data_IF_837022465989
#
_entry.id   IF_837022465989
#
_cell.length_a   1.000
_cell.length_b   1.000
_cell.length_c   1.000
_cell.angle_alpha   90.00
_cell.angle_beta   90.00
_cell.angle_gamma   90.00
#
_symmetry.space_group_name_H-M   'P 1'
#
loop_
_entity.id
_entity.type
_entity.pdbx_description
1 polymer ?
#
# COMPACT_ATOMS: atom_id res chain seq x y z
N UNK A 1 3.53 -16.83 -26.55
CA UNK A 1 4.30 -16.24 -24.86
C UNK A 1 2.88 -15.16 -24.62
N UNK A 2 2.94 -15.49 -23.43
CA UNK A 2 1.52 -14.96 -22.82
C UNK A 2 1.84 -14.13 -21.43
N UNK A 3 1.36 -12.64 -21.27
CA UNK A 3 1.62 -12.05 -20.04
C UNK A 3 0.29 -11.38 -19.45
N UNK A 4 0.41 -11.84 -17.92
CA UNK A 4 -0.61 -11.28 -17.04
C UNK A 4 -0.05 -10.39 -16.57
N UNK A 5 -1.43 -9.53 -16.15
CA UNK A 5 -1.45 -8.29 -15.16
C UNK A 5 -2.34 -8.72 -14.45
N UNK A 6 -1.67 -9.01 -13.15
CA UNK A 6 -2.75 -8.72 -11.77
C UNK A 6 -2.96 -7.32 -11.12
N UNK A 7 -4.20 -7.00 -10.53
CA UNK A 7 -4.23 -5.22 -10.37
C UNK A 7 -5.23 -6.22 -8.90
N UNK A 8 -5.32 -5.37 -7.80
CA UNK A 8 -5.70 -5.21 -6.89
C UNK A 8 -6.31 -4.11 -6.22
N UNK A 9 -7.49 -3.73 -5.56
CA UNK A 9 -8.17 -2.49 -4.81
C UNK A 9 -7.88 -1.13 -5.67
N UNK A 10 -7.29 -0.33 -5.51
CA UNK A 10 -7.32 1.07 -6.04
C UNK A 10 -6.61 1.07 -7.53
N UNK A 11 -5.64 0.13 -7.57
CA UNK A 11 -4.43 -0.14 -8.81
C UNK A 11 -5.06 -0.58 -9.76
N UNK A 12 -6.45 -1.81 -9.76
CA UNK A 12 -7.42 -2.21 -10.26
C UNK A 12 -8.46 -1.27 -10.74
N UNK A 13 -8.82 -0.53 -9.84
CA UNK A 13 -9.71 0.69 -10.02
C UNK A 13 -9.16 1.95 -11.18
N UNK A 14 -7.66 2.25 -11.01
CA UNK A 14 -7.42 2.94 -11.63
C UNK A 14 -6.97 2.41 -13.37
N UNK A 15 -6.60 1.37 -13.19
CA UNK A 15 -6.80 0.82 -14.54
C UNK A 15 -7.75 0.24 -15.72
N UNK A 16 -9.31 0.10 -14.35
CA UNK A 16 -10.51 0.08 -15.11
C UNK A 16 -10.68 0.97 -15.33
N UNK A 17 -10.47 2.62 -14.50
CA UNK A 17 -10.61 3.85 -15.65
C UNK A 17 -10.10 4.45 -16.45
N UNK A 18 -9.07 4.32 -16.92
CA UNK A 18 -8.27 4.39 -18.14
C UNK A 18 -8.76 3.39 -19.59
N UNK A 19 -8.96 1.91 -19.29
CA UNK A 19 -9.54 0.88 -19.89
C UNK A 19 -10.51 1.44 -20.14
N UNK A 20 -11.81 2.29 -19.43
CA UNK A 20 -12.99 2.65 -19.83
C UNK A 20 -12.88 4.16 -20.77
N UNK A 21 -12.01 4.53 -20.53
CA UNK A 21 -11.96 5.70 -21.17
C UNK A 21 -11.59 5.99 -22.08
N UNK A 22 -10.62 4.56 -22.42
CA UNK A 22 -9.94 4.94 -24.03
C UNK A 22 -10.40 3.56 -24.80
N UNK A 23 -11.34 2.59 -24.34
CA UNK A 23 -11.75 1.33 -24.49
C UNK A 23 -10.65 0.78 -25.51
N UNK A 24 -9.10 0.92 -25.16
CA UNK A 24 -8.53 -0.12 -25.80
C UNK A 24 -7.79 -0.61 -24.63
N UNK A 25 -7.94 -2.42 -24.64
CA UNK A 25 -7.01 -3.20 -23.31
C UNK A 25 -6.02 -3.28 -23.85
N UNK A 26 -5.19 -3.21 -25.27
CA UNK A 26 -3.94 -3.21 -25.55
C UNK A 26 -3.37 -1.65 -24.99
N UNK A 27 -3.92 -0.51 -25.20
CA UNK A 27 -2.79 0.75 -24.69
C UNK A 27 -2.91 0.33 -23.07
N UNK A 28 -4.05 0.48 -22.61
CA UNK A 28 -3.99 0.05 -20.76
C UNK A 28 -3.31 -0.80 -20.53
N UNK A 29 -3.01 -2.13 -21.12
CA UNK A 29 -1.89 -2.67 -20.49
C UNK A 29 -0.46 -2.71 -20.57
N UNK A 30 -0.11 -2.54 -22.12
CA UNK A 30 1.25 -1.87 -22.04
C UNK A 30 1.47 -0.51 -21.37
N UNK A 31 0.80 0.86 -21.23
CA UNK A 31 0.95 1.70 -20.67
C UNK A 31 1.34 1.22 -18.83
N UNK A 32 0.53 0.23 -18.26
CA UNK A 32 0.93 -0.51 -17.17
C UNK A 32 2.31 -1.23 -17.25
N UNK A 33 2.69 -1.70 -18.04
CA UNK A 33 3.75 -2.46 -18.35
C UNK A 33 5.21 -1.46 -18.67
N UNK A 34 4.95 -0.38 -18.75
CA UNK A 34 6.01 0.23 -19.72
C UNK A 34 6.43 1.24 -18.21
N UNK A 35 5.46 1.19 -17.04
CA UNK A 35 5.81 1.93 -15.73
C UNK A 35 6.87 1.27 -15.15
N UNK A 36 6.39 -0.61 -15.11
CA UNK A 36 6.67 -0.94 -13.85
C UNK A 36 8.04 -1.90 -14.46
N UNK A 37 8.76 -2.29 -15.97
CA UNK A 37 9.22 -3.22 -16.46
C UNK A 37 9.88 -2.41 -17.78
N UNK A 38 10.97 -2.04 -18.09
CA UNK A 38 12.01 -2.09 -18.90
C UNK A 38 13.43 -2.94 -19.04
N UNK A 39 12.68 -3.59 -20.13
CA UNK A 39 14.80 -4.16 -20.48
C UNK A 39 15.55 -3.45 -21.42
N UNK A 40 16.81 -3.11 -20.40
CA UNK A 40 17.71 -2.04 -20.74
C UNK A 40 19.40 -2.56 -21.45
N UNK A 41 20.16 -2.33 -21.83
CA UNK A 41 21.23 -2.89 -22.73
C UNK A 41 22.36 -2.36 -21.49
N UNK A 42 22.86 -3.49 -20.97
CA UNK A 42 24.02 -2.89 -19.87
C UNK A 42 25.38 -2.23 -20.30
N UNK A 43 25.06 -1.01 -19.91
CA UNK A 43 26.31 -0.66 -19.92
C UNK A 43 27.04 0.19 -18.17
N UNK A 44 28.36 -1.27 -18.67
CA UNK A 44 28.69 -0.92 -17.09
C UNK A 44 29.98 0.54 -17.12
N UNK A 45 29.66 1.83 -17.89
CA UNK A 45 30.30 3.24 -17.64
C UNK A 45 29.00 4.06 -17.28
N UNK A 46 27.84 3.60 -17.20
CA UNK A 46 27.14 4.39 -16.76
C UNK A 46 26.12 3.71 -15.57
N UNK A 47 25.30 4.32 -14.82
CA UNK A 47 24.48 4.24 -13.82
C UNK A 47 23.17 3.24 -14.64
N UNK A 48 22.84 2.56 -13.59
CA UNK A 48 21.50 1.39 -14.28
C UNK A 48 20.23 1.89 -14.78
N UNK A 49 20.21 3.42 -14.21
CA UNK A 49 18.95 3.91 -14.65
C UNK A 49 19.09 4.69 -15.71
N UNK A 50 20.37 5.11 -16.37
CA UNK A 50 20.34 5.65 -17.40
C UNK A 50 20.65 4.87 -18.69
N UNK A 51 21.22 2.91 -18.49
CA UNK A 51 21.22 2.49 -19.81
C UNK A 51 20.08 2.97 -20.87
N UNK A 52 20.54 2.39 -21.72
CA UNK A 52 19.77 2.44 -22.90
C UNK A 52 18.48 1.58 -22.41
N UNK A 53 17.27 1.86 -23.34
CA UNK A 53 16.14 0.73 -23.69
C UNK A 53 17.05 -0.38 -24.47
N UNK A 54 16.53 -1.44 -24.46
CA UNK A 54 16.86 -2.60 -25.76
C UNK A 54 15.92 -2.26 -26.54
N UNK A 55 16.74 -2.59 -27.87
CA UNK A 55 15.91 -2.25 -29.03
C UNK A 55 14.27 -3.11 -29.29
N UNK A 56 14.90 -4.52 -28.98
CA UNK A 56 13.70 -5.57 -29.39
C UNK A 56 12.80 -4.99 -28.30
N UNK A 57 12.73 -4.65 -26.97
CA UNK A 57 12.26 -4.08 -25.94
C UNK A 57 10.75 -3.32 -26.57
N UNK A 58 11.72 -2.08 -27.20
CA UNK A 58 10.96 -0.93 -27.73
C UNK A 58 10.45 -1.47 -28.57
N UNK A 59 10.60 -2.32 -29.73
CA UNK A 59 9.75 -2.59 -30.79
C UNK A 59 8.43 -3.38 -30.06
N UNK A 60 9.04 -3.99 -29.39
CA UNK A 60 7.73 -4.98 -28.77
C UNK A 60 6.45 -3.91 -27.68
N UNK A 61 6.91 -2.92 -27.28
CA UNK A 61 6.36 -2.41 -26.46
C UNK A 61 5.60 -1.48 -26.78
N UNK A 62 6.40 -1.24 -28.11
CA UNK A 62 5.87 0.15 -28.99
C UNK A 62 6.73 1.38 -28.62
N UNK A 63 7.19 1.94 -29.82
CA UNK A 63 8.01 3.62 -30.13
C UNK A 63 6.96 4.56 -29.24
N UNK A 64 6.74 5.47 -28.26
CA UNK A 64 6.58 6.48 -28.05
C UNK A 64 5.19 5.90 -27.38
N UNK A 65 4.49 4.85 -26.62
CA UNK A 65 3.71 4.49 -25.45
C UNK A 65 3.99 5.48 -24.45
N UNK A 66 2.22 5.81 -23.92
CA UNK A 66 2.69 6.30 -22.36
C UNK A 66 3.17 5.53 -21.39
N UNK A 67 2.97 6.29 -20.04
CA UNK A 67 3.38 5.28 -19.05
C UNK A 67 1.95 5.40 -18.04
N UNK A 68 1.30 4.72 -17.42
CA UNK A 68 0.18 4.86 -16.38
C UNK A 68 0.11 4.74 -15.49
N UNK A 69 0.25 5.51 -14.18
CA UNK A 69 0.58 5.78 -13.10
C UNK A 69 -0.75 5.31 -12.60
N UNK A 70 -0.37 3.85 -11.66
CA UNK A 70 -1.34 3.09 -10.87
C UNK A 70 -1.02 3.67 -9.53
N UNK A 71 -0.01 4.02 -9.17
CA UNK A 71 -0.12 4.42 -7.65
C UNK A 71 -1.11 5.81 -7.42
N UNK A 72 -2.24 5.10 -6.69
CA UNK A 72 -3.19 6.04 -6.38
C UNK A 72 -1.79 6.72 -5.06
N UNK A 73 -2.36 7.88 -4.47
CA UNK A 73 -2.15 8.62 -2.49
C UNK A 73 -2.54 7.32 -1.92
N UNK A 74 -1.68 6.31 -0.80
CA UNK A 74 -2.36 6.02 0.15
C UNK A 74 -3.99 6.15 0.53
N UNK A 75 -5.48 5.68 0.29
CA UNK A 75 -6.36 5.96 1.45
C UNK A 75 -5.80 6.28 2.60
N UNK A 76 -6.25 7.54 3.37
CA UNK A 76 -6.18 8.27 4.44
C UNK A 76 -5.87 6.72 5.52
N UNK A 77 -5.06 6.40 6.42
CA UNK A 77 -4.89 5.24 7.44
C UNK A 77 -6.75 5.47 8.21
N UNK A 78 -7.45 4.89 8.55
CA UNK A 78 -8.79 4.61 9.13
C UNK A 78 -8.41 4.34 10.77
N UNK A 79 -9.06 4.50 12.00
CA UNK A 79 -8.71 3.52 13.02
C UNK A 79 -9.44 2.15 12.64
N UNK A 80 -10.90 2.20 12.44
CA UNK A 80 -11.02 0.57 12.12
C UNK A 80 -10.29 -0.38 11.54
N UNK A 81 -8.93 0.09 10.94
CA UNK A 81 -8.27 -0.90 10.26
C UNK A 81 -7.40 -1.04 10.99
N UNK A 82 -6.97 -0.36 12.43
CA UNK A 82 -6.77 -0.38 13.40
C UNK A 82 -7.18 -1.45 14.52
N UNK A 83 -7.94 -1.13 14.53
CA UNK A 83 -9.15 -1.76 15.69
C UNK A 83 -8.98 -3.64 14.84
N UNK A 84 -9.41 -3.62 13.50
CA UNK A 84 -9.67 -4.93 13.11
C UNK A 84 -8.43 -5.73 13.08
N UNK A 85 -7.11 -4.85 12.72
CA UNK A 85 -6.19 -5.53 12.87
C UNK A 85 -5.59 -6.00 14.46
N UNK A 86 -6.03 -4.67 15.32
CA UNK A 86 -6.12 -5.32 16.81
C UNK A 86 -6.61 -7.09 17.35
N UNK A 87 -8.25 -6.66 16.70
CA UNK A 87 -8.76 -7.73 16.91
C UNK A 87 -8.65 -9.23 16.73
N UNK A 88 -7.76 -9.31 15.41
CA UNK A 88 -7.53 -10.64 15.13
C UNK A 88 -6.05 -11.05 14.81
N UNK A 89 -5.12 -10.20 15.36
CA UNK A 89 -3.37 -10.63 15.12
C UNK A 89 -3.63 -10.27 16.91
N UNK A 90 -3.92 -9.70 17.64
CA UNK A 90 -3.28 -8.59 18.93
C UNK A 90 -4.49 -9.45 19.83
N UNK A 91 -5.91 -9.39 20.13
CA UNK A 91 -6.45 -9.86 21.12
C UNK A 91 -6.43 -11.22 21.51
N UNK A 92 -6.33 -12.31 20.58
CA UNK A 92 -6.25 -13.57 21.15
C UNK A 92 -4.79 -13.88 22.32
N UNK A 93 -4.08 -13.29 21.90
CA UNK A 93 -2.79 -13.43 22.88
C UNK A 93 -2.91 -12.60 23.82
N UNK A 94 -3.28 -11.37 23.77
CA UNK A 94 -3.57 -10.17 24.90
C UNK A 94 -4.69 -11.30 25.71
N UNK A 95 -5.38 -11.73 25.50
CA UNK A 95 -6.58 -12.80 26.23
C UNK A 95 -6.03 -13.61 27.29
N UNK A 96 -4.76 -14.12 26.59
CA UNK A 96 -3.71 -15.55 27.29
C UNK A 96 -3.14 -14.09 28.19
N UNK A 97 -2.62 -13.74 28.01
CA UNK A 97 -1.80 -13.22 28.93
C UNK A 97 -2.40 -11.81 29.99
N UNK A 98 -3.68 -11.88 29.74
CA UNK A 98 -4.71 -11.25 31.09
C UNK A 98 -4.65 -12.34 31.76
N UNK A 99 -5.04 -13.14 31.35
CA UNK A 99 -5.60 -14.61 32.18
C UNK A 99 -4.46 -14.89 33.03
N UNK A 100 -3.13 -15.39 32.02
CA UNK A 100 -1.77 -15.48 33.37
C UNK A 100 -1.29 -14.47 34.43
N UNK A 101 -1.98 -12.99 33.76
CA UNK A 101 -1.51 -12.05 34.93
C UNK A 101 -2.44 -12.34 36.17
N UNK A 102 -3.76 -12.48 35.94
CA UNK A 102 -4.66 -12.33 37.32
C UNK A 102 -4.12 -14.08 38.27
N UNK A 103 -3.82 -14.53 37.19
CA UNK A 103 -3.42 -15.93 38.11
C UNK A 103 -2.30 -16.02 38.69
N UNK A 104 -1.28 -15.36 38.06
CA UNK A 104 0.05 -14.91 38.61
C UNK A 104 0.19 -14.28 39.69
N UNK A 105 -0.85 -13.22 39.68
CA UNK A 105 -0.78 -11.84 40.27
C UNK A 105 0.03 -10.85 39.99
N UNK A 106 0.29 -10.87 39.12
CA UNK A 106 1.12 -9.97 38.09
C UNK A 106 0.59 -9.15 37.43
N UNK A 107 0.85 -7.61 37.05
CA UNK A 107 0.39 -6.86 36.28
C UNK A 107 0.98 -6.28 34.92
N UNK A 108 1.49 -7.28 34.13
CA UNK A 108 2.45 -6.91 33.31
C UNK A 108 2.16 -6.36 32.18
N UNK A 109 0.83 -6.51 31.90
CA UNK A 109 0.05 -6.29 30.33
C UNK A 109 -0.44 -4.88 30.95
N UNK A 110 -1.02 -4.44 32.16
CA UNK A 110 -1.41 -3.11 32.59
C UNK A 110 0.33 -2.07 32.73
N UNK A 111 1.32 -2.60 32.96
CA UNK A 111 2.88 -1.92 33.50
C UNK A 111 2.96 -1.61 31.78
N UNK A 112 2.80 -2.62 30.80
CA UNK A 112 3.41 -2.42 29.42
C UNK A 112 2.79 -1.38 28.48
N UNK A 113 1.20 -1.38 29.01
CA UNK A 113 0.35 -0.16 28.38
C UNK A 113 0.97 1.17 29.04
N UNK A 114 1.23 0.91 30.07
CA UNK A 114 1.34 2.56 31.05
C UNK A 114 2.82 3.61 30.66
N UNK A 115 3.84 1.76 30.33
CA UNK A 115 5.03 2.63 29.72
C UNK A 115 5.19 2.57 28.12
N UNK A 116 4.49 2.04 27.42
CA UNK A 116 4.49 2.52 25.83
C UNK A 116 4.27 4.15 25.84
N UNK A 117 5.57 4.02 24.71
CA UNK A 117 5.30 5.86 24.42
C UNK A 117 4.50 5.95 22.71
N UNK A 118 3.77 6.91 22.99
CA UNK A 118 3.05 7.33 21.78
C UNK A 118 4.19 8.06 20.72
N UNK A 119 3.65 7.82 19.67
CA UNK A 119 5.37 8.67 18.43
C UNK A 119 3.75 9.75 17.85
N UNK A 120 4.87 10.36 17.64
CA UNK A 120 3.95 11.78 16.38
C UNK A 120 3.02 11.53 15.76
N UNK A 121 3.07 10.24 15.34
CA UNK A 121 1.90 9.71 14.44
C UNK A 121 0.82 9.04 15.09
N UNK A 122 1.00 8.16 16.09
CA UNK A 122 0.13 8.06 17.16
C UNK A 122 -1.06 9.31 17.96
N UNK A 123 -0.20 9.88 18.31
CA UNK A 123 -0.69 11.88 18.72
C UNK A 123 -1.71 12.16 17.18
N UNK A 124 -1.28 12.40 16.74
CA UNK A 124 -1.79 12.85 15.45
C UNK A 124 -3.38 12.02 15.05
N UNK A 125 -2.98 10.64 15.05
CA UNK A 125 -4.12 9.84 15.12
C UNK A 125 -5.61 10.03 15.97
N UNK A 126 -5.19 10.12 17.24
CA UNK A 126 -5.66 10.34 18.27
C UNK A 126 -6.76 11.78 17.71
N UNK A 127 -5.73 13.01 17.52
CA UNK A 127 -6.04 14.27 17.38
C UNK A 127 -7.35 14.05 15.76
N UNK A 128 -7.21 13.37 15.07
CA UNK A 128 -8.21 13.11 13.77
C UNK A 128 -9.17 12.46 14.43
N UNK A 129 -9.39 10.92 15.33
CA UNK A 129 -10.52 10.84 15.50
C UNK A 129 -11.21 11.19 16.51
N UNK A 130 -10.73 12.37 17.48
CA UNK A 130 -11.04 13.56 18.39
C UNK A 130 -12.07 14.20 17.47
N UNK A 131 -11.47 14.98 16.56
CA UNK A 131 -12.35 16.15 15.99
C UNK A 131 -13.03 15.44 14.72
N UNK A 132 -13.43 14.36 14.44
CA UNK A 132 -14.51 13.78 13.82
C UNK A 132 -15.55 13.53 14.63
N UNK A 133 -15.02 12.96 16.00
CA UNK A 133 -16.28 12.95 17.02
C UNK A 133 -16.82 14.08 17.28
N UNK A 134 -16.58 15.03 17.27
CA UNK A 134 -16.93 16.38 17.42
C UNK A 134 -18.06 17.21 16.37
N UNK A 135 -17.38 16.71 14.97
CA UNK A 135 -18.25 17.30 13.86
C UNK A 135 -19.15 16.35 13.61
N UNK A 136 -19.40 15.23 14.51
CA UNK A 136 -20.68 14.46 14.55
C UNK A 136 -21.77 14.85 15.29
N UNK A 137 -21.66 15.24 16.25
CA UNK A 137 -22.21 16.20 17.27
C UNK A 137 -23.08 17.11 17.03
N UNK A 138 -22.26 18.18 15.88
CA UNK A 138 -22.75 19.30 15.78
C UNK A 138 -23.65 19.40 14.93
#
# INVERSE_FOLDING_TARGET
>A
NRFEIRLKNDRATQAMKDLLAHQQAEKTAFEIINRYIRFADKDDTKRRSDWKTNERWEWFIGKNRGALRLTTQPEPYSFERTLNWLHHQVAPTLKIASILDVLNGTTIISTMIQEAKLTEKHEKLIEQQHLAMEDLIT
#
